data_IF_470114105301
#
_entry.id   IF_470114105301
#
_cell.length_a   1.000
_cell.length_b   1.000
_cell.length_c   1.000
_cell.angle_alpha   90.00
_cell.angle_beta   90.00
_cell.angle_gamma   90.00
#
_symmetry.space_group_name_H-M   'P 1'
#
loop_
_entity.id
_entity.type
_entity.pdbx_description
1 polymer ?
#
# COMPACT_ATOMS: atom_id res chain seq x y z
N UNK A 1 -15.65 -17.28 -28.91
CA UNK A 1 -15.80 -15.47 -28.08
C UNK A 1 -15.72 -15.97 -26.99
N UNK A 2 -14.89 -15.73 -25.74
CA UNK A 2 -14.94 -16.12 -24.41
C UNK A 2 -15.96 -14.89 -23.61
N UNK A 3 -16.87 -15.82 -22.73
CA UNK A 3 -18.14 -14.86 -22.21
C UNK A 3 -17.78 -14.17 -20.89
N UNK A 4 -16.33 -14.06 -20.89
CA UNK A 4 -15.83 -13.58 -19.59
C UNK A 4 -15.68 -11.97 -19.93
N UNK A 5 -15.96 -11.07 -20.03
CA UNK A 5 -15.93 -9.65 -19.80
C UNK A 5 -14.64 -9.07 -19.14
N UNK A 6 -14.39 -8.01 -19.03
CA UNK A 6 -12.83 -7.42 -19.10
C UNK A 6 -12.62 -7.55 -17.30
N UNK A 7 -11.57 -8.29 -17.12
CA UNK A 7 -10.71 -8.53 -16.28
C UNK A 7 -10.70 -6.94 -15.83
N UNK A 8 -11.25 -6.50 -14.43
CA UNK A 8 -11.43 -4.82 -13.99
C UNK A 8 -10.15 -5.13 -12.09
N UNK A 9 -10.37 -6.28 -11.66
CA UNK A 9 -9.44 -6.06 -10.82
C UNK A 9 -8.88 -7.27 -10.39
N UNK A 10 -7.84 -7.86 -10.04
CA UNK A 10 -6.67 -8.45 -10.32
C UNK A 10 -6.16 -8.74 -8.34
N UNK A 11 -6.35 -9.74 -7.81
CA UNK A 11 -5.69 -9.93 -6.30
C UNK A 11 -5.76 -8.34 -5.26
N UNK A 12 -7.16 -8.08 -5.65
CA UNK A 12 -7.26 -6.34 -4.64
C UNK A 12 -6.86 -5.30 -5.64
N UNK A 13 -6.25 -5.69 -6.32
CA UNK A 13 -5.66 -4.29 -8.00
C UNK A 13 -5.86 -4.19 -8.50
N UNK A 14 -6.51 -2.93 -8.88
CA UNK A 14 -7.20 -2.21 -10.05
C UNK A 14 -6.43 -2.77 -11.22
N UNK A 15 -7.21 -3.35 -12.74
CA UNK A 15 -6.63 -3.84 -13.81
C UNK A 15 -6.89 -2.89 -15.20
N UNK A 16 -6.02 -2.11 -15.48
CA UNK A 16 -6.28 -1.31 -16.63
C UNK A 16 -6.13 -2.24 -18.05
N UNK A 17 -7.01 -2.85 -19.11
CA UNK A 17 -6.62 -3.74 -19.95
C UNK A 17 -6.32 -2.64 -21.31
N UNK A 18 -5.61 -2.32 -22.17
CA UNK A 18 -5.19 -1.35 -22.88
C UNK A 18 -4.65 -2.37 -24.27
N UNK A 19 -4.75 -1.62 -25.57
CA UNK A 19 -4.11 -2.48 -26.58
C UNK A 19 -2.54 -2.98 -26.72
N UNK A 20 -1.80 -2.04 -26.22
CA UNK A 20 -0.19 -2.42 -25.55
C UNK A 20 0.12 -3.42 -24.31
N UNK A 21 -0.95 -3.85 -23.63
CA UNK A 21 -1.09 -4.61 -22.18
C UNK A 21 -1.89 -4.29 -21.25
N UNK A 22 -1.70 -4.94 -20.29
CA UNK A 22 -1.96 -4.96 -18.66
C UNK A 22 -1.26 -3.66 -18.00
N UNK A 23 -1.98 -2.61 -17.80
CA UNK A 23 -1.56 -1.92 -16.28
C UNK A 23 -2.01 -2.23 -15.23
N UNK A 24 -1.41 -2.63 -13.56
CA UNK A 24 -1.90 -2.40 -12.65
C UNK A 24 -1.48 -1.52 -11.37
N UNK A 25 -2.47 0.37 -11.85
CA UNK A 25 -2.78 0.76 -11.01
C UNK A 25 -2.85 0.68 -9.52
N UNK A 26 -2.11 0.97 -9.03
CA UNK A 26 -1.48 0.86 -7.24
C UNK A 26 -2.46 1.90 -6.34
N UNK A 27 -3.14 3.22 -7.32
CA UNK A 27 -3.70 4.25 -6.34
C UNK A 27 -4.90 3.94 -5.72
N UNK A 28 -5.82 3.06 -5.91
CA UNK A 28 -6.88 2.48 -4.87
C UNK A 28 -6.53 1.90 -3.81
N UNK A 29 -5.40 0.59 -4.04
CA UNK A 29 -4.85 -0.12 -3.21
C UNK A 29 -3.88 0.42 -2.34
N UNK A 30 -3.37 1.99 -2.05
CA UNK A 30 -2.41 2.69 -1.24
C UNK A 30 -3.66 3.46 -0.80
N UNK A 31 -4.52 3.98 -1.54
CA UNK A 31 -5.59 4.80 -0.74
C UNK A 31 -6.54 4.27 0.49
N UNK A 32 -6.56 2.53 0.48
CA UNK A 32 -7.38 1.49 0.95
C UNK A 32 -6.44 1.46 2.18
N UNK A 33 -5.06 1.07 1.79
CA UNK A 33 -4.15 0.80 3.10
C UNK A 33 -4.35 2.48 4.25
N UNK A 34 -3.99 3.42 3.42
CA UNK A 34 -4.13 4.85 3.77
C UNK A 34 -5.30 4.98 4.84
N UNK A 35 -6.40 4.16 4.23
CA UNK A 35 -8.33 4.52 5.11
C UNK A 35 -7.71 3.53 5.97
N UNK A 36 -7.71 1.95 5.97
CA UNK A 36 -7.33 0.92 6.86
C UNK A 36 -6.79 1.75 8.14
N UNK A 37 -5.48 2.01 8.00
CA UNK A 37 -4.40 2.21 9.31
C UNK A 37 -4.95 4.03 10.11
N UNK A 38 -5.65 4.46 8.96
CA UNK A 38 -6.25 6.27 9.85
C UNK A 38 -5.13 7.05 9.13
N UNK A 39 -4.61 6.54 8.40
CA UNK A 39 -3.93 7.70 7.81
C UNK A 39 -4.41 8.48 6.03
N UNK A 40 -6.03 8.74 6.28
CA UNK A 40 -6.41 9.25 5.46
C UNK A 40 -6.28 11.26 5.03
N UNK A 41 -6.46 11.42 6.24
CA UNK A 41 -5.82 12.81 6.52
C UNK A 41 -4.52 13.44 6.79
N UNK A 42 -3.76 12.59 6.67
CA UNK A 42 -2.42 12.95 6.92
C UNK A 42 -1.80 13.28 5.40
N UNK A 43 -1.23 14.45 5.57
CA UNK A 43 -0.47 15.05 4.54
C UNK A 43 0.69 15.20 4.10
N UNK A 44 0.90 14.50 2.53
CA UNK A 44 1.97 13.84 2.15
C UNK A 44 3.42 14.97 1.97
N UNK A 45 4.15 14.34 2.70
CA UNK A 45 5.79 14.75 2.68
C UNK A 45 5.99 14.28 1.23
N UNK A 46 6.66 15.40 0.72
CA UNK A 46 7.62 15.89 -0.41
C UNK A 46 9.15 15.35 -0.41
N UNK A 47 9.72 15.69 1.37
CA UNK A 47 10.54 14.87 1.52
C UNK A 47 10.54 13.64 1.84
N UNK A 48 11.52 13.34 0.76
CA UNK A 48 11.75 11.37 1.90
C UNK A 48 12.45 11.23 2.96
N UNK A 49 11.68 10.22 3.28
CA UNK A 49 12.34 9.53 4.67
C UNK A 49 14.04 9.56 4.66
N UNK A 50 14.62 10.36 5.59
CA UNK A 50 16.46 9.72 5.88
C UNK A 50 16.36 8.22 6.20
N UNK A 51 17.16 7.80 5.52
CA UNK A 51 17.56 6.31 5.68
C UNK A 51 18.48 5.67 6.70
N UNK A 52 19.37 7.09 7.42
CA UNK A 52 19.88 6.89 8.54
C UNK A 52 18.25 6.83 9.54
N UNK A 53 18.04 6.09 10.65
CA UNK A 53 17.44 6.39 11.68
C UNK A 53 18.18 7.78 12.75
N UNK A 54 17.32 8.74 12.87
CA UNK A 54 18.01 9.72 13.90
C UNK A 54 17.55 9.59 14.55
N UNK A 55 16.63 9.22 14.91
CA UNK A 55 15.49 8.92 15.90
C UNK A 55 16.29 7.81 16.92
N UNK A 56 16.71 8.48 17.88
CA UNK A 56 17.87 7.81 18.77
C UNK A 56 16.65 6.02 19.13
N UNK A 57 16.76 5.14 19.95
CA UNK A 57 16.09 4.45 21.32
C UNK A 57 15.05 5.30 21.86
N UNK A 58 13.74 5.61 21.37
CA UNK A 58 12.86 6.55 22.34
C UNK A 58 12.76 5.81 23.36
N UNK A 59 12.16 6.11 24.46
CA UNK A 59 12.01 5.52 25.68
C UNK A 59 11.06 4.74 25.59
N UNK A 60 10.88 4.35 26.82
CA UNK A 60 9.98 2.18 26.80
C UNK A 60 9.04 2.76 25.85
N UNK A 61 9.20 2.38 25.31
CA UNK A 61 8.31 1.99 23.87
C UNK A 61 6.65 1.60 23.99
N UNK A 62 5.80 2.66 23.40
CA UNK A 62 4.31 1.70 24.07
C UNK A 62 4.14 0.78 23.17
N UNK A 63 2.91 0.26 24.41
CA UNK A 63 3.28 -1.18 23.86
C UNK A 63 2.29 -1.04 22.31
N UNK A 64 2.82 -2.08 21.37
CA UNK A 64 2.23 -1.94 19.80
C UNK A 64 1.15 -3.30 20.02
N UNK A 65 -0.16 -2.62 19.07
CA UNK A 65 -0.93 -3.76 18.96
C UNK A 65 -0.17 -4.59 17.82
N UNK A 66 -0.10 -6.01 18.27
CA UNK A 66 1.09 -6.65 17.01
C UNK A 66 0.27 -7.08 15.77
N UNK A 67 -0.91 -7.24 15.69
CA UNK A 67 -1.98 -7.96 14.45
C UNK A 67 -1.73 -6.34 13.66
N UNK A 68 -1.78 -5.20 14.32
CA UNK A 68 -2.22 -4.61 13.38
C UNK A 68 -0.79 -3.78 12.79
N UNK A 69 0.41 -3.78 13.27
CA UNK A 69 1.65 -4.30 13.22
C UNK A 69 2.29 -4.89 11.80
N UNK A 70 1.70 -6.13 11.86
CA UNK A 70 1.97 -7.18 11.04
C UNK A 70 0.98 -6.70 9.41
N UNK A 71 -0.10 -6.73 9.84
CA UNK A 71 -1.12 -6.18 8.91
C UNK A 71 -0.51 -5.67 7.92
N UNK A 72 0.09 -4.20 8.94
CA UNK A 72 0.34 -2.46 8.11
C UNK A 72 2.00 -3.26 7.07
N UNK A 73 2.85 -3.65 7.50
CA UNK A 73 3.99 -4.72 7.04
C UNK A 73 3.87 -5.45 5.99
N UNK A 74 2.83 -6.51 6.00
CA UNK A 74 2.32 -7.07 5.00
C UNK A 74 1.54 -6.34 3.87
N UNK A 75 0.85 -5.18 4.41
CA UNK A 75 0.59 -4.40 2.79
C UNK A 75 1.10 -3.54 2.35
N UNK A 76 2.15 -3.24 2.91
CA UNK A 76 3.22 -2.41 2.29
C UNK A 76 4.29 -3.47 1.20
N UNK A 77 4.54 -4.60 2.38
CA UNK A 77 5.27 -5.41 1.23
C UNK A 77 4.38 -6.52 -0.44
N UNK A 78 3.36 -6.53 0.07
CA UNK A 78 2.16 -6.68 -1.37
C UNK A 78 2.65 -5.79 -1.71
N UNK A 79 2.39 -4.33 -2.04
CA UNK A 79 1.99 -3.21 -2.69
C UNK A 79 4.16 -2.82 -3.55
N UNK A 80 4.73 -3.43 -2.52
CA UNK A 80 6.36 -3.18 -3.02
C UNK A 80 6.27 -4.29 -4.28
N UNK A 81 5.99 -5.59 -4.01
CA UNK A 81 5.92 -6.72 -4.54
C UNK A 81 5.41 -6.39 -5.94
N UNK A 82 4.37 -5.80 -6.04
CA UNK A 82 3.08 -5.41 -7.10
C UNK A 82 3.40 -4.56 -7.90
N UNK A 83 5.23 -4.10 -8.25
CA UNK A 83 5.23 -3.43 -9.21
C UNK A 83 5.27 -2.84 -10.34
#
# INVERSE_FOLDING_TARGET
MSVMGELTFFLGLQVLQRKDGIFLPQDKYVGDILKKFGYSDVRSANTPMDKENPWGKDGPSKDVELHLYRSMIGSLMYLTASR
#
